data_IF_942294940077
#
_entry.id   IF_942294940077
#
_cell.length_a   1.000
_cell.length_b   1.000
_cell.length_c   1.000
_cell.angle_alpha   90.00
_cell.angle_beta   90.00
_cell.angle_gamma   90.00
#
_symmetry.space_group_name_H-M   'P 1'
#
loop_
_entity.id
_entity.type
_entity.pdbx_description
1 polymer ?
#
# COMPACT_ATOMS: atom_id res chain seq x y z
N UNK A 1 34.67 32.71 -9.71
CA UNK A 1 36.57 33.81 -9.80
C UNK A 1 37.02 33.62 -8.19
N UNK A 2 36.18 34.06 -7.13
CA UNK A 2 36.56 34.57 -5.86
C UNK A 2 37.20 32.86 -5.31
N UNK A 3 36.28 31.65 -5.60
CA UNK A 3 36.22 30.55 -5.52
C UNK A 3 37.77 30.09 -6.14
N UNK A 4 37.82 30.59 -7.25
CA UNK A 4 39.24 30.22 -8.14
C UNK A 4 40.46 30.73 -7.33
N UNK A 5 40.36 31.75 -7.85
CA UNK A 5 41.74 32.53 -6.44
C UNK A 5 41.85 31.90 -5.00
N UNK A 6 40.98 31.85 -4.22
CA UNK A 6 41.30 30.84 -3.16
C UNK A 6 41.94 30.08 -3.05
N UNK A 7 41.73 28.97 -4.25
CA UNK A 7 42.05 27.20 -4.62
C UNK A 7 43.86 27.63 -4.85
N UNK A 8 44.00 28.87 -6.25
CA UNK A 8 44.74 29.10 -6.57
C UNK A 8 45.91 29.60 -5.41
N UNK A 9 45.45 30.15 -4.28
CA UNK A 9 46.40 31.05 -3.37
C UNK A 9 46.87 29.52 -2.30
N UNK A 10 45.79 29.15 -2.00
CA UNK A 10 45.74 27.86 -1.21
C UNK A 10 47.12 26.66 -1.63
N UNK A 11 47.16 26.67 -2.58
CA UNK A 11 48.03 25.63 -3.93
C UNK A 11 49.62 26.64 -4.13
N UNK A 12 49.44 27.63 -4.02
CA UNK A 12 50.73 28.62 -4.06
C UNK A 12 51.33 28.44 -2.69
N UNK A 13 50.60 28.99 -1.56
CA UNK A 13 50.90 28.80 -0.02
C UNK A 13 51.68 27.44 0.15
N UNK A 14 50.83 26.51 0.29
CA UNK A 14 51.40 25.07 0.59
C UNK A 14 52.47 24.79 -0.68
N UNK A 15 53.02 24.99 -1.55
CA UNK A 15 53.50 25.05 -2.53
C UNK A 15 55.07 25.16 -2.36
N UNK A 16 55.20 26.40 -1.68
CA UNK A 16 55.73 26.87 -0.70
C UNK A 16 56.29 26.41 0.49
N UNK A 17 55.54 25.68 1.18
CA UNK A 17 56.09 25.21 2.35
C UNK A 17 56.29 23.32 2.16
N UNK A 18 56.67 23.33 1.07
CA UNK A 18 56.80 21.56 1.06
C UNK A 18 55.84 20.69 1.75
N UNK A 19 54.64 21.21 2.38
CA UNK A 19 53.64 20.10 3.03
C UNK A 19 52.93 19.84 1.93
N UNK A 20 52.83 19.26 1.09
CA UNK A 20 52.28 18.18 -0.01
C UNK A 20 51.12 17.19 0.30
N UNK A 21 51.95 16.50 1.44
CA UNK A 21 51.36 15.05 2.08
C UNK A 21 50.22 15.56 2.71
N UNK A 22 49.86 16.66 3.96
CA UNK A 22 48.93 17.45 4.32
C UNK A 22 47.83 17.96 3.30
N UNK A 23 48.51 18.78 2.71
CA UNK A 23 47.69 19.10 1.21
C UNK A 23 46.50 18.05 0.79
N UNK A 24 47.20 17.17 0.14
CA UNK A 24 46.65 15.48 -0.36
C UNK A 24 45.55 15.26 0.92
N UNK A 25 45.73 15.36 2.16
CA UNK A 25 44.99 14.84 3.50
C UNK A 25 43.73 15.81 3.68
N UNK A 26 43.95 16.94 3.55
CA UNK A 26 42.94 18.06 3.62
C UNK A 26 41.89 17.88 2.31
N UNK A 27 42.55 17.92 1.30
CA UNK A 27 41.81 17.75 -0.21
C UNK A 27 41.09 16.39 -0.07
N UNK A 28 42.14 15.36 -0.02
CA UNK A 28 40.57 13.86 0.15
C UNK A 28 39.83 14.15 1.58
N UNK A 29 40.16 14.75 2.78
CA UNK A 29 39.03 14.42 3.32
C UNK A 29 37.74 15.48 2.91
N UNK A 30 38.38 16.97 2.12
CA UNK A 30 37.13 17.58 2.17
C UNK A 30 36.53 17.11 0.64
N UNK A 31 37.22 16.47 -0.40
CA UNK A 31 36.51 16.01 -1.33
C UNK A 31 35.78 14.52 -0.95
N UNK A 32 35.57 13.63 0.22
CA UNK A 32 35.02 13.12 0.87
C UNK A 32 33.60 13.21 1.70
N UNK A 33 33.78 14.67 2.04
CA UNK A 33 32.58 15.11 2.90
C UNK A 33 32.00 15.84 1.78
N UNK A 34 31.97 16.52 1.05
CA UNK A 34 31.60 17.01 0.21
C UNK A 34 31.09 15.97 -1.26
N UNK A 35 31.35 14.93 -1.25
CA UNK A 35 30.66 13.04 -1.84
C UNK A 35 29.74 12.78 -0.82
N UNK A 36 30.09 12.83 0.34
CA UNK A 36 28.95 12.52 1.82
C UNK A 36 27.66 13.09 1.39
N UNK A 37 27.82 14.89 1.69
CA UNK A 37 26.99 16.07 1.16
C UNK A 37 26.28 15.85 -0.10
N UNK A 38 26.81 15.57 -0.78
CA UNK A 38 26.27 15.24 -2.44
C UNK A 38 25.50 14.00 -3.05
N UNK A 39 25.31 13.14 -2.11
CA UNK A 39 25.28 11.93 -1.96
C UNK A 39 23.86 11.33 -2.84
N UNK A 40 22.88 12.31 -1.70
CA UNK A 40 21.75 12.66 -1.66
C UNK A 40 21.08 13.30 -3.14
N UNK A 41 21.45 14.12 -3.34
CA UNK A 41 21.34 14.86 -4.37
C UNK A 41 21.29 14.13 -5.73
N UNK A 42 22.87 13.55 -5.72
CA UNK A 42 23.40 13.10 -6.94
C UNK A 42 22.51 11.41 -6.92
N UNK A 43 21.91 10.71 -6.43
CA UNK A 43 21.28 9.88 -5.91
C UNK A 43 20.03 10.29 -6.40
N UNK A 44 19.35 10.99 -6.33
CA UNK A 44 17.88 11.97 -6.82
C UNK A 44 18.08 11.91 -8.51
N UNK A 45 19.05 11.97 -8.78
CA UNK A 45 19.11 12.34 -10.30
C UNK A 45 19.22 11.24 -10.95
N UNK A 46 19.76 10.73 -10.35
CA UNK A 46 20.35 8.90 -10.84
C UNK A 46 18.37 7.92 -10.80
N UNK A 47 18.01 8.69 -9.94
CA UNK A 47 16.70 7.70 -9.38
C UNK A 47 15.64 8.70 -10.55
N UNK A 48 15.91 9.42 -11.29
CA UNK A 48 14.95 10.32 -12.24
C UNK A 48 15.20 9.91 -13.21
N UNK A 49 16.38 9.51 -13.98
CA UNK A 49 16.81 9.00 -15.39
C UNK A 49 16.49 7.19 -15.08
N UNK A 50 16.29 6.63 -13.76
CA UNK A 50 15.69 5.71 -13.39
C UNK A 50 14.19 5.71 -13.78
N UNK A 51 13.47 6.35 -13.45
CA UNK A 51 12.28 6.74 -13.58
C UNK A 51 11.94 6.60 -14.86
N UNK A 52 12.42 7.56 -15.84
CA UNK A 52 12.19 8.26 -17.22
C UNK A 52 12.32 6.59 -18.05
N UNK A 53 13.47 6.15 -17.69
CA UNK A 53 13.90 5.33 -18.77
C UNK A 53 13.40 3.50 -19.02
N UNK A 54 13.37 3.43 -17.25
CA UNK A 54 12.95 2.39 -16.70
C UNK A 54 11.27 2.15 -16.27
N UNK A 55 10.84 3.63 -16.35
CA UNK A 55 9.31 3.55 -15.89
C UNK A 55 8.70 2.38 -15.35
N UNK A 56 9.36 2.68 -13.89
CA UNK A 56 8.29 1.26 -12.67
C UNK A 56 7.18 1.83 -12.88
N UNK A 57 6.40 3.10 -12.61
CA UNK A 57 5.49 3.54 -12.63
C UNK A 57 5.12 4.98 -13.32
N UNK A 58 3.80 5.34 -13.77
CA UNK A 58 3.92 6.85 -14.50
C UNK A 58 2.92 7.39 -13.96
N UNK A 59 2.47 8.62 -14.08
CA UNK A 59 1.75 9.65 -13.56
C UNK A 59 0.38 8.79 -13.76
N UNK A 60 -0.52 9.35 -12.60
CA UNK A 60 -2.29 8.24 -12.36
C UNK A 60 -2.07 7.06 -12.25
N UNK A 61 -0.40 6.56 -11.90
CA UNK A 61 -0.33 4.91 -10.91
C UNK A 61 -0.61 4.98 -9.67
N UNK A 62 -1.37 4.02 -8.95
CA UNK A 62 -1.50 3.57 -7.84
C UNK A 62 -0.12 3.32 -7.28
N UNK A 63 0.46 3.96 -6.52
CA UNK A 63 1.63 3.21 -5.99
C UNK A 63 1.88 3.05 -4.31
N UNK A 64 3.08 2.52 -3.65
CA UNK A 64 3.17 2.42 -2.19
C UNK A 64 4.69 2.61 -2.44
N UNK A 65 5.29 3.68 -1.94
CA UNK A 65 6.83 3.88 -1.50
C UNK A 65 6.62 3.99 -0.18
N UNK A 66 7.72 3.50 0.45
CA UNK A 66 7.79 3.33 1.53
C UNK A 66 6.51 2.97 1.85
N UNK A 67 6.67 4.21 3.33
CA UNK A 67 5.25 3.90 4.21
C UNK A 67 4.40 4.96 3.37
N UNK A 68 4.52 5.55 2.41
CA UNK A 68 3.53 6.17 2.29
C UNK A 68 2.56 5.69 0.41
N UNK A 69 0.91 5.81 0.64
CA UNK A 69 0.53 4.71 -0.61
C UNK A 69 -0.43 6.49 -1.30
N UNK A 70 -0.57 6.26 -2.66
CA UNK A 70 -1.25 7.49 -3.12
C UNK A 70 -1.16 7.13 -4.83
N UNK A 71 -1.58 8.02 -5.13
CA UNK A 71 -1.33 8.07 -7.26
C UNK A 71 -0.89 9.40 -7.32
N UNK A 72 0.05 8.88 -8.17
CA UNK A 72 1.26 9.62 -8.53
C UNK A 72 0.77 10.69 -9.66
N UNK A 73 0.87 11.74 -8.65
CA UNK A 73 0.16 13.41 -9.40
C UNK A 73 1.54 13.87 -9.95
N UNK A 74 2.86 14.06 -9.98
CA UNK A 74 3.91 14.69 -10.58
C UNK A 74 5.00 13.51 -10.06
N UNK A 75 6.14 13.58 -11.50
CA UNK A 75 7.17 13.57 -11.14
C UNK A 75 8.47 14.49 -11.79
N UNK A 76 9.08 15.08 -10.80
CA UNK A 76 10.32 15.90 -11.07
C UNK A 76 11.29 15.56 -10.86
N UNK A 77 12.50 16.44 -11.21
CA UNK A 77 14.25 15.67 -11.33
C UNK A 77 14.08 15.11 -9.86
N UNK A 78 13.96 15.92 -8.50
CA UNK A 78 14.04 15.89 -7.18
C UNK A 78 13.14 15.17 -6.45
N UNK A 79 11.66 15.51 -6.76
CA UNK A 79 10.36 14.77 -6.13
C UNK A 79 9.68 14.02 -6.96
N UNK A 80 8.82 12.84 -6.41
CA UNK A 80 7.47 12.86 -6.66
C UNK A 80 6.76 13.01 -5.90
N UNK A 81 5.56 13.28 -6.34
CA UNK A 81 4.21 14.01 -5.68
C UNK A 81 3.28 13.06 -6.19
N UNK A 82 2.83 12.26 -4.86
CA UNK A 82 1.43 11.36 -4.52
C UNK A 82 0.39 12.18 -3.83
N UNK A 83 -0.34 11.81 -4.64
CA UNK A 83 -2.02 12.26 -3.97
C UNK A 83 -2.48 11.38 -3.09
N UNK A 84 -2.15 11.22 -1.95
CA UNK A 84 -1.85 10.42 -0.63
C UNK A 84 -3.07 9.63 -0.61
N UNK A 85 -3.55 8.61 -0.34
CA UNK A 85 -4.62 8.00 0.47
C UNK A 85 -4.22 7.04 1.94
N UNK A 86 -5.29 6.97 2.28
CA UNK A 86 -5.33 6.45 3.98
C UNK A 86 -4.58 7.73 4.66
N UNK A 87 -3.69 7.37 5.85
CA UNK A 87 -2.89 8.63 6.83
C UNK A 87 -3.92 8.97 7.82
N UNK A 88 -4.82 9.78 7.32
CA UNK A 88 -5.62 10.27 8.17
C UNK A 88 -7.57 9.59 8.11
N UNK A 89 -7.69 8.78 7.67
CA UNK A 89 -8.36 7.45 8.07
C UNK A 89 -7.91 6.11 7.95
N UNK A 90 -8.48 5.30 8.44
CA UNK A 90 -8.24 3.73 8.70
C UNK A 90 -8.52 3.13 7.13
N UNK A 91 -8.60 3.52 6.37
CA UNK A 91 -9.36 3.01 4.78
C UNK A 91 -8.15 3.37 4.12
N UNK A 92 -8.43 2.98 2.61
CA UNK A 92 -7.20 3.78 1.68
C UNK A 92 -8.54 5.06 0.88
N UNK A 93 -9.14 5.59 1.47
CA UNK A 93 -9.22 7.05 0.77
C UNK A 93 -8.29 7.94 0.76
N UNK A 94 -9.20 8.90 -0.08
CA UNK A 94 -8.08 10.00 -0.50
C UNK A 94 -7.87 11.00 0.96
N UNK A 95 -6.83 11.38 0.79
CA UNK A 95 -6.38 12.36 2.14
C UNK A 95 -6.46 13.78 2.08
N UNK A 96 -6.90 14.03 0.95
CA UNK A 96 -6.68 15.44 0.31
C UNK A 96 -5.14 15.75 0.38
N UNK A 97 -3.84 15.18 1.04
CA UNK A 97 -3.00 15.45 0.87
C UNK A 97 -1.77 14.88 0.43
N UNK A 98 -0.60 16.02 -0.15
CA UNK A 98 -0.11 15.70 -1.56
C UNK A 98 1.45 15.75 -0.66
N UNK A 99 1.88 14.05 -1.04
CA UNK A 99 2.96 13.90 -0.09
C UNK A 99 4.50 14.08 -1.06
N UNK A 100 5.19 15.18 -1.11
CA UNK A 100 6.40 14.69 -1.65
C UNK A 100 7.20 14.28 -1.21
N UNK A 101 7.55 12.92 -2.04
CA UNK A 101 9.01 12.05 -1.91
C UNK A 101 10.44 12.24 -2.50
N UNK A 102 11.47 12.66 -2.12
CA UNK A 102 12.50 12.63 -2.69
C UNK A 102 13.31 11.51 -3.55
N UNK A 103 12.86 11.82 -4.73
CA UNK A 103 13.53 10.49 -5.63
C UNK A 103 14.95 9.91 -5.17
N UNK A 104 15.85 10.03 -4.21
CA UNK A 104 16.55 9.10 -3.85
C UNK A 104 16.50 8.37 -2.82
N UNK A 105 15.38 8.35 -1.79
CA UNK A 105 14.09 7.74 -1.60
C UNK A 105 14.07 6.36 -1.93
N UNK A 106 14.26 5.99 -3.37
CA UNK A 106 13.60 5.40 -4.17
C UNK A 106 14.43 3.82 -4.50
N UNK A 107 15.55 4.60 -3.80
CA UNK A 107 16.81 3.50 -3.58
C UNK A 107 16.63 2.90 -2.47
N UNK A 108 16.04 3.66 -1.28
CA UNK A 108 15.92 2.97 0.18
C UNK A 108 14.96 2.17 0.57
N UNK A 109 13.80 2.71 -0.41
CA UNK A 109 12.42 1.37 0.14
C UNK A 109 11.92 0.60 -1.01
N UNK A 110 10.90 0.20 -0.81
CA UNK A 110 10.14 -0.88 -1.78
C UNK A 110 9.19 0.32 -2.27
N UNK A 111 9.13 0.08 -4.08
CA UNK A 111 7.98 0.05 -4.46
C UNK A 111 6.91 -0.46 -4.91
N UNK A 112 5.86 -0.57 -4.56
CA UNK A 112 4.80 -1.27 -4.80
C UNK A 112 4.03 -0.64 -5.90
N UNK A 113 3.88 -0.87 -7.23
CA UNK A 113 3.02 -0.52 -8.03
C UNK A 113 1.73 -1.44 -8.08
N UNK A 114 0.48 -0.98 -7.94
CA UNK A 114 -0.78 -1.92 -7.75
C UNK A 114 -1.47 -1.67 -9.54
N UNK A 115 -0.97 -0.82 -10.38
CA UNK A 115 -1.56 -0.68 -11.15
C UNK A 115 -0.67 -0.66 -12.43
N UNK A 116 0.43 -1.31 -12.27
CA UNK A 116 1.46 -1.54 -13.38
C UNK A 116 1.25 -2.42 -14.88
N UNK A 117 0.21 -3.08 -14.70
CA UNK A 117 0.04 -3.86 -15.85
C UNK A 117 -1.37 -3.70 -16.20
N UNK A 118 -2.43 -3.62 -14.99
CA UNK A 118 -4.01 -3.42 -15.42
C UNK A 118 -4.31 -2.60 -13.84
N UNK A 119 -5.37 -2.28 -14.09
CA UNK A 119 -5.83 -1.27 -13.43
C UNK A 119 -6.36 -2.07 -11.85
N UNK A 120 -6.72 -3.36 -12.09
CA UNK A 120 -6.89 -4.29 -11.20
C UNK A 120 -6.40 -5.08 -10.01
N UNK A 121 -6.84 -4.69 -8.74
CA UNK A 121 -5.88 -5.85 -7.79
C UNK A 121 -7.28 -6.58 -6.84
N UNK A 122 -6.68 -7.73 -6.16
CA UNK A 122 -7.54 -8.92 -5.41
C UNK A 122 -7.59 -7.93 -4.47
N UNK A 123 -8.94 -7.91 -4.26
CA UNK A 123 -9.56 -7.38 -2.59
C UNK A 123 -10.49 -8.43 -1.91
N UNK A 124 -10.82 -8.30 -0.68
CA UNK A 124 -11.16 -9.45 0.26
C UNK A 124 -12.45 -8.78 1.17
N UNK A 125 -14.08 -9.37 1.54
CA UNK A 125 -14.86 -8.96 2.18
C UNK A 125 -14.71 -9.71 2.94
N UNK A 126 -15.27 -9.86 4.42
CA UNK A 126 -15.44 -11.09 5.35
C UNK A 126 -16.67 -10.26 5.57
N UNK A 127 -17.85 -11.87 5.35
CA UNK A 127 -19.27 -11.76 6.71
C UNK A 127 -19.18 -13.24 7.58
N UNK A 128 -19.27 -12.55 8.70
CA UNK A 128 -19.19 -13.89 9.89
C UNK A 128 -20.50 -14.39 10.26
N UNK A 129 -20.93 -15.73 9.77
CA UNK A 129 -22.02 -16.07 10.00
C UNK A 129 -22.24 -17.32 11.01
N UNK A 130 -23.28 -17.48 11.70
CA UNK A 130 -23.33 -18.34 12.84
C UNK A 130 -22.60 -19.46 12.70
N UNK A 131 -22.35 -20.80 13.96
CA UNK A 131 -22.09 -21.86 13.76
C UNK A 131 -23.34 -22.34 12.98
N UNK A 132 -24.39 -22.63 13.56
CA UNK A 132 -25.72 -22.83 13.18
C UNK A 132 -26.36 -22.96 11.42
N UNK A 133 -25.47 -21.51 10.70
CA UNK A 133 -25.88 -21.27 9.74
C UNK A 133 -25.71 -22.44 8.62
N UNK A 134 -26.54 -22.42 7.40
CA UNK A 134 -26.03 -23.31 6.39
C UNK A 134 -24.71 -22.71 5.65
N UNK A 135 -23.61 -22.91 5.54
CA UNK A 135 -22.71 -22.45 5.07
C UNK A 135 -22.31 -22.60 3.33
N UNK A 136 -22.99 -23.55 3.04
CA UNK A 136 -23.16 -23.78 1.25
C UNK A 136 -24.12 -22.42 0.83
N UNK A 137 -25.54 -22.08 1.18
CA UNK A 137 -25.76 -20.99 0.98
C UNK A 137 -25.53 -20.26 1.66
N UNK A 138 -24.85 -19.73 2.84
CA UNK A 138 -24.10 -18.97 2.76
C UNK A 138 -22.71 -18.16 2.00
N UNK A 139 -22.20 -18.87 1.56
CA UNK A 139 -21.36 -18.75 0.19
C UNK A 139 -21.85 -18.87 -1.41
N UNK A 140 -22.69 -19.18 -1.48
CA UNK A 140 -23.81 -18.81 -2.39
C UNK A 140 -24.37 -17.58 -2.38
N UNK A 141 -24.53 -16.79 -1.57
CA UNK A 141 -24.97 -15.53 -1.50
C UNK A 141 -24.41 -14.76 -1.27
N UNK A 142 -23.17 -14.84 -0.48
CA UNK A 142 -22.01 -13.56 -0.98
C UNK A 142 -21.48 -13.64 -2.50
N UNK A 143 -20.94 -14.78 -2.76
CA UNK A 143 -20.46 -14.97 -4.19
C UNK A 143 -21.38 -14.06 -5.52
N UNK A 144 -22.63 -14.09 -4.98
CA UNK A 144 -24.05 -14.05 -5.83
C UNK A 144 -24.09 -12.17 -5.47
N UNK A 145 -23.36 -12.03 -4.19
CA UNK A 145 -23.55 -10.25 -3.92
C UNK A 145 -22.30 -9.62 -4.67
N UNK A 146 -21.29 -10.09 -4.99
CA UNK A 146 -20.17 -10.00 -5.61
C UNK A 146 -20.15 -9.71 -7.22
N UNK A 147 -21.26 -11.18 -7.39
CA UNK A 147 -21.08 -11.33 -8.69
C UNK A 147 -22.18 -9.67 -9.20
N UNK A 148 -23.26 -9.58 -8.55
CA UNK A 148 -23.82 -8.55 -8.82
C UNK A 148 -23.49 -7.09 -8.79
N UNK A 149 -23.12 -6.58 -7.92
CA UNK A 149 -21.92 -5.17 -7.38
C UNK A 149 -20.82 -4.93 -8.73
N UNK A 150 -20.19 -6.32 -9.26
CA UNK A 150 -18.59 -6.73 -9.89
C UNK A 150 -19.56 -6.44 -11.28
N UNK A 151 -20.32 -6.74 -11.69
CA UNK A 151 -20.57 -7.10 -13.12
C UNK A 151 -20.39 -6.28 -14.29
N UNK A 152 -20.90 -5.08 -13.75
CA UNK A 152 -20.20 -3.84 -14.33
C UNK A 152 -19.22 -3.50 -14.74
N UNK A 153 -18.10 -3.35 -13.60
CA UNK A 153 -16.85 -3.25 -13.60
C UNK A 153 -15.79 -4.86 -14.10
N UNK A 154 -16.45 -5.68 -14.24
CA UNK A 154 -15.62 -7.06 -14.74
C UNK A 154 -15.73 -6.89 -15.97
N UNK A 155 -16.36 -5.97 -16.99
CA UNK A 155 -16.78 -6.23 -18.57
C UNK A 155 -15.43 -5.42 -18.70
N UNK A 156 -14.81 -4.72 -18.18
CA UNK A 156 -12.84 -4.25 -18.54
C UNK A 156 -12.46 -4.98 -18.14
N UNK A 157 -12.44 -6.17 -17.16
CA UNK A 157 -11.14 -6.75 -16.69
C UNK A 157 -10.94 -8.12 -17.96
N UNK A 158 -9.18 -7.70 -17.25
CA UNK A 158 -8.30 -8.67 -18.49
C UNK A 158 -8.89 -10.34 -18.44
N UNK A 159 -8.93 -10.86 -19.42
CA UNK A 159 -9.19 -12.54 -19.76
C UNK A 159 -8.03 -13.23 -18.82
N UNK A 160 -6.80 -12.73 -18.20
CA UNK A 160 -5.93 -13.40 -17.56
C UNK A 160 -6.24 -13.41 -16.32
N UNK A 161 -7.15 -12.47 -15.79
CA UNK A 161 -7.74 -12.77 -14.46
C UNK A 161 -9.41 -13.33 -14.31
N UNK A 162 -9.54 -14.10 -13.28
CA UNK A 162 -10.70 -14.70 -13.14
C UNK A 162 -11.65 -13.38 -12.61
N UNK A 163 -13.13 -13.92 -13.52
CA UNK A 163 -14.00 -13.71 -13.37
C UNK A 163 -15.04 -14.16 -12.23
N UNK A 164 -14.82 -14.90 -11.45
CA UNK A 164 -15.10 -15.26 -10.34
C UNK A 164 -14.51 -15.55 -8.94
N UNK A 165 -15.06 -14.88 -8.03
CA UNK A 165 -14.65 -14.60 -6.73
C UNK A 165 -14.56 -16.08 -5.77
N UNK A 166 -13.39 -16.14 -5.32
CA UNK A 166 -12.63 -17.44 -4.64
C UNK A 166 -13.35 -17.35 -3.09
N UNK A 167 -13.54 -17.87 -2.50
CA UNK A 167 -14.13 -18.11 -0.69
C UNK A 167 -12.82 -18.50 -0.47
N UNK A 168 -12.81 -18.87 0.75
CA UNK A 168 -12.70 -19.40 1.91
C UNK A 168 -12.79 -18.68 3.12
N UNK A 169 -13.05 -20.11 4.15
CA UNK A 169 -13.30 -20.24 5.76
C UNK A 169 -12.29 -20.30 6.27
N UNK A 170 -13.02 -19.22 7.68
CA UNK A 170 -12.06 -19.44 8.52
C UNK A 170 -12.94 -19.75 10.35
N UNK A 171 -12.71 -20.41 10.80
CA UNK A 171 -13.37 -20.37 12.29
C UNK A 171 -12.89 -19.73 13.06
N UNK A 172 -13.93 -18.85 13.86
CA UNK A 172 -14.01 -17.71 15.24
C UNK A 172 -14.50 -17.93 16.31
N UNK A 173 -14.22 -17.59 17.58
CA UNK A 173 -15.09 -17.08 18.57
C UNK A 173 -16.51 -17.42 18.59
N UNK A 174 -16.90 -17.11 17.95
CA UNK A 174 -18.65 -16.91 17.75
C UNK A 174 -19.12 -16.70 16.29
N UNK A 175 -18.64 -17.24 15.39
CA UNK A 175 -18.87 -18.41 13.44
C UNK A 175 -17.77 -18.69 13.21
N UNK A 176 -18.27 -18.65 11.75
CA UNK A 176 -17.11 -18.73 10.51
C UNK A 176 -17.10 -17.71 9.82
N UNK A 177 -16.10 -17.11 9.31
CA UNK A 177 -15.30 -16.41 8.79
C UNK A 177 -15.61 -16.69 7.45
N UNK A 178 -16.64 -15.88 6.69
CA UNK A 178 -16.79 -16.22 4.92
C UNK A 178 -16.37 -15.35 4.23
N UNK A 179 -15.02 -15.36 3.97
CA UNK A 179 -13.83 -14.96 2.92
C UNK A 179 -14.11 -14.68 1.67
N UNK A 180 -14.71 -13.45 0.97
CA UNK A 180 -14.85 -13.70 -0.52
C UNK A 180 -13.66 -12.70 -1.05
N UNK A 181 -13.08 -13.39 -2.07
CA UNK A 181 -11.75 -12.90 -3.07
C UNK A 181 -12.40 -12.96 -4.28
N UNK A 182 -12.29 -11.19 -4.83
CA UNK A 182 -12.34 -10.67 -6.05
C UNK A 182 -11.81 -9.96 -6.77
N UNK A 183 -11.64 -9.61 -7.87
CA UNK A 183 -10.59 -8.87 -8.53
C UNK A 183 -11.35 -7.64 -8.45
N UNK A 184 -10.98 -6.28 -8.30
CA UNK A 184 -11.12 -4.46 -8.08
C UNK A 184 -10.17 -3.77 -8.60
N UNK A 185 -10.73 -2.73 -9.14
CA UNK A 185 -9.95 -1.32 -9.65
C UNK A 185 -9.59 -0.56 -8.53
N UNK A 186 -8.49 -0.65 -8.31
CA UNK A 186 -7.37 -0.42 -7.11
C UNK A 186 -8.08 1.21 -6.60
N UNK A 187 -8.17 1.71 -7.38
CA UNK A 187 -8.81 3.44 -7.16
C UNK A 187 -9.85 3.39 -6.85
N UNK A 188 -11.12 2.48 -6.99
CA UNK A 188 -12.12 2.39 -6.55
C UNK A 188 -12.65 1.40 -5.54
N UNK A 189 -11.24 0.31 -5.37
CA UNK A 189 -11.62 -0.41 -3.87
C UNK A 189 -12.45 -0.40 -2.55
N UNK A 190 -12.14 0.98 -1.87
CA UNK A 190 -13.40 1.15 -0.99
C UNK A 190 -14.53 1.16 -1.23
N UNK A 191 -14.91 2.18 -2.20
CA UNK A 191 -16.12 1.76 -2.63
C UNK A 191 -17.00 1.13 -3.54
N UNK A 192 -16.32 0.22 -4.25
CA UNK A 192 -16.86 -1.02 -4.16
C UNK A 192 -17.01 -2.02 -3.20
N UNK A 193 -15.74 -2.17 -2.23
CA UNK A 193 -15.76 -2.85 -1.18
C UNK A 193 -16.86 -2.69 -0.11
N UNK A 194 -17.61 -1.43 -0.25
CA UNK A 194 -18.24 -0.77 1.01
C UNK A 194 -20.05 -1.42 -0.21
N UNK A 195 -19.49 -1.71 -1.32
CA UNK A 195 -21.07 -1.48 -2.49
C UNK A 195 -21.67 -3.10 -2.58
N UNK A 196 -20.23 -4.24 -2.18
CA UNK A 196 -20.29 -5.46 -1.73
C UNK A 196 -20.76 -5.75 -0.92
N UNK A 197 -20.06 -5.39 0.93
CA UNK A 197 -20.54 -5.82 1.92
C UNK A 197 -22.03 -4.76 2.14
N UNK A 198 -22.44 -4.02 1.71
CA UNK A 198 -24.01 -3.62 1.49
C UNK A 198 -25.09 -4.78 1.31
N UNK A 199 -24.81 -4.90 -0.19
CA UNK A 199 -25.08 -6.16 -0.82
C UNK A 199 -25.66 -7.65 0.41
N UNK A 200 -24.38 -7.84 0.56
CA UNK A 200 -23.78 -9.15 1.52
C UNK A 200 -25.11 -9.03 2.37
N UNK A 201 -24.64 -8.07 3.64
CA UNK A 201 -25.78 -7.69 4.39
C UNK A 201 -27.31 -7.78 3.84
N UNK A 202 -27.85 -7.35 3.24
CA UNK A 202 -29.29 -7.28 2.71
C UNK A 202 -29.46 -8.39 1.98
N UNK A 203 -28.96 -9.64 1.58
CA UNK A 203 -28.69 -11.28 0.98
C UNK A 203 -28.78 -12.00 2.23
N UNK A 204 -28.14 -11.78 3.15
CA UNK A 204 -28.31 -12.49 4.63
C UNK A 204 -28.97 -12.13 4.94
N UNK A 205 -29.66 -11.20 5.26
CA UNK A 205 -30.90 -10.51 6.07
C UNK A 205 -31.93 -11.19 5.58
N UNK A 206 -32.12 -10.78 4.01
CA UNK A 206 -33.15 -11.60 3.36
C UNK A 206 -33.31 -13.39 3.67
N UNK A 207 -31.95 -13.99 3.94
CA UNK A 207 -32.19 -15.27 4.16
C UNK A 207 -32.78 -15.87 5.55
N UNK A 208 -33.40 -16.82 5.25
CA UNK A 208 -34.14 -17.67 6.96
C UNK A 208 -32.79 -18.91 7.47
N UNK A 209 -31.88 -18.81 6.40
CA UNK A 209 -30.94 -20.11 6.82
C UNK A 209 -29.80 -19.45 7.45
N UNK A 210 -29.24 -18.41 7.19
CA UNK A 210 -27.83 -17.78 6.98
C UNK A 210 -28.42 -16.58 8.09
N UNK A 211 -27.50 -16.60 9.01
CA UNK A 211 -27.35 -15.73 10.30
C UNK A 211 -25.96 -14.96 10.11
N UNK A 212 -25.72 -13.66 10.81
CA UNK A 212 -24.93 -12.91 11.10
C UNK A 212 -24.25 -12.95 12.34
N UNK A 213 -23.10 -13.50 12.08
CA UNK A 213 -22.46 -13.81 13.77
C UNK A 213 -22.45 -12.64 14.57
N UNK A 214 -22.74 -12.41 15.69
CA UNK A 214 -22.07 -11.56 17.06
C UNK A 214 -21.74 -12.05 17.92
N UNK A 215 -20.90 -11.30 18.86
CA UNK A 215 -20.03 -12.14 20.05
C UNK A 215 -21.24 -12.44 21.29
N UNK A 216 -21.29 -13.69 21.55
CA UNK A 216 -22.03 -13.99 22.12
C UNK A 216 -21.47 -14.87 23.49
N UNK A 217 -22.20 -14.94 24.25
CA UNK A 217 -21.44 -16.20 25.40
C UNK A 217 -22.48 -17.05 26.38
N UNK A 218 -21.71 -18.31 26.71
CA UNK A 218 -22.41 -19.17 27.47
C UNK A 218 -22.45 -19.28 28.67
N UNK A 219 -23.36 -19.11 29.57
CA UNK A 219 -23.00 -19.28 30.98
C UNK A 219 -23.54 -20.28 31.76
N UNK A 220 -22.77 -21.37 32.03
CA UNK A 220 -23.35 -22.62 32.90
C UNK A 220 -23.13 -21.73 34.17
N UNK A 221 -24.17 -21.55 34.88
CA UNK A 221 -24.78 -21.83 36.52
C UNK A 221 -25.12 -22.91 37.32
N UNK A 222 -23.47 -23.15 37.84
CA UNK A 222 -23.14 -23.96 38.39
C UNK A 222 -24.07 -23.82 40.38
N UNK A 223 -25.24 -24.36 40.50
CA UNK A 223 -25.90 -23.83 42.04
C UNK A 223 -25.16 -24.65 42.91
N UNK A 224 -24.38 -23.45 43.89
CA UNK A 224 -23.26 -23.92 45.33
C UNK A 224 -23.78 -24.90 45.67
N UNK A 225 -25.15 -25.12 46.54
CA UNK A 225 -25.55 -25.83 47.37
C UNK A 225 -26.05 -27.24 47.56
N UNK A 226 -25.50 -27.77 46.13
CA UNK A 226 -26.05 -29.31 46.08
C UNK A 226 -24.68 -29.71 46.08
N UNK A 227 -24.77 -30.84 47.87
CA UNK A 227 -23.61 -31.38 47.48
C UNK A 227 -23.58 -32.72 46.56
N UNK A 228 -22.09 -32.59 46.21
CA UNK A 228 -22.17 -33.93 45.37
C UNK A 228 -22.42 -35.51 46.27
N UNK A 229 -23.39 -35.89 46.25
CA UNK A 229 -23.24 -37.52 46.85
C UNK A 229 -21.73 -38.29 46.61
#
# INVERSE_FOLDING_TARGET
KYVFVLIALIVVVFSYSGSWMELGLVAGLLTAAVGLALSKPISGVVAWIVMVTKRPFEIGDRVKIGGVKGDVKDITLTHVFLDEIGGTTSGEEESGRVVAIPNSTLFDSNIINYTAYNDFILDEVTATVTYESDLDEAEKLIKESVKKVMMGVWKKLPESLSREPNIRLVFRDSGVDVIVRYYTVATERNRLSTDVTREIFKRIRSSRDVEIAYPHTSVILRNKDVPNF
#
